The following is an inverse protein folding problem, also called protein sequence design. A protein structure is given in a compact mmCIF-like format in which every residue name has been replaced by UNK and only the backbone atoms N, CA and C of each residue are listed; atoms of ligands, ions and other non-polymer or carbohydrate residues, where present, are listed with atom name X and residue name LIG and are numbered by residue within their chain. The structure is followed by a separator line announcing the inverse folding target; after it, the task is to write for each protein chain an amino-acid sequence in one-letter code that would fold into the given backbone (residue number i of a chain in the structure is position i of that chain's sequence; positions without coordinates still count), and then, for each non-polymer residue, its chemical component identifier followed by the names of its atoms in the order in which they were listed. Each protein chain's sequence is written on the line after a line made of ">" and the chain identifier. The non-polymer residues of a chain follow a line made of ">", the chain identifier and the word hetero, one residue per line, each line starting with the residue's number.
data_IF_167135915658
#
_entry.id   IF_167135915658
#
_cell.length_a   1.000
_cell.length_b   1.000
_cell.length_c   1.000
_cell.angle_alpha   90.00
_cell.angle_beta   90.00
_cell.angle_gamma   90.00
#
_symmetry.space_group_name_H-M   'P 1'
#
loop_
_entity.id
_entity.type
_entity.pdbx_description
1 polymer ?
#
# COMPACT_ATOMS: atom_id res chain seq x y z
N UNK A 1 12.37 -42.75 -48.61
CA UNK A 1 11.77 -41.62 -46.91
C UNK A 1 12.39 -42.50 -45.70
N UNK A 2 13.35 -41.26 -45.62
CA UNK A 2 14.38 -41.74 -43.86
C UNK A 2 13.10 -42.43 -42.93
N UNK A 3 13.31 -43.67 -41.95
CA UNK A 3 12.62 -43.96 -40.89
C UNK A 3 12.42 -42.76 -39.83
N UNK A 4 13.03 -42.39 -39.93
CA UNK A 4 13.39 -41.05 -38.87
C UNK A 4 13.01 -39.55 -39.22
N UNK A 5 12.66 -39.39 -40.45
CA UNK A 5 12.30 -38.37 -41.65
C UNK A 5 9.79 -38.76 -41.10
N UNK A 6 9.78 -39.87 -41.12
CA UNK A 6 8.42 -40.48 -41.19
C UNK A 6 8.07 -39.77 -39.83
N UNK A 7 8.67 -40.27 -38.90
CA UNK A 7 8.74 -39.80 -37.26
C UNK A 7 8.55 -39.38 -36.72
N UNK A 8 9.63 -38.03 -37.25
CA UNK A 8 9.49 -36.78 -37.02
C UNK A 8 8.34 -35.68 -37.60
N UNK A 9 7.72 -36.60 -38.81
CA UNK A 9 6.60 -35.65 -39.21
C UNK A 9 5.21 -36.32 -37.99
N UNK A 10 5.21 -37.64 -38.10
CA UNK A 10 4.51 -38.11 -37.39
C UNK A 10 4.13 -37.15 -35.74
N UNK A 11 5.22 -37.56 -34.71
CA UNK A 11 5.38 -36.58 -33.79
C UNK A 11 5.05 -34.91 -33.61
N UNK A 12 5.49 -34.27 -35.35
CA UNK A 12 5.19 -33.10 -35.58
C UNK A 12 3.85 -32.57 -35.35
N UNK A 13 2.55 -33.43 -36.15
CA UNK A 13 1.72 -33.97 -36.46
C UNK A 13 0.55 -33.96 -35.43
N UNK A 14 1.26 -34.38 -34.18
CA UNK A 14 0.92 -34.89 -32.76
C UNK A 14 0.88 -33.71 -31.58
N UNK A 15 1.79 -32.94 -32.31
CA UNK A 15 1.94 -31.41 -31.92
C UNK A 15 2.74 -31.67 -30.63
N UNK A 16 4.09 -32.17 -31.57
CA UNK A 16 5.33 -32.02 -30.42
C UNK A 16 6.38 -30.85 -30.77
N UNK A 17 6.86 -30.18 -29.82
CA UNK A 17 7.89 -29.23 -30.08
C UNK A 17 9.05 -29.60 -31.31
N UNK A 18 10.03 -29.30 -31.77
CA UNK A 18 11.13 -29.70 -32.11
C UNK A 18 12.48 -30.22 -31.10
N UNK A 19 12.29 -29.38 -30.00
CA UNK A 19 13.13 -29.80 -28.77
C UNK A 19 12.50 -31.14 -28.05
N UNK A 20 11.39 -31.36 -28.32
CA UNK A 20 10.71 -32.76 -27.97
C UNK A 20 10.82 -33.82 -28.90
N UNK A 21 10.82 -33.68 -30.17
CA UNK A 21 11.04 -34.43 -31.39
C UNK A 21 12.41 -34.96 -31.04
N UNK A 22 13.63 -33.92 -30.74
CA UNK A 22 15.07 -34.22 -31.01
C UNK A 22 15.39 -34.98 -29.87
N UNK A 23 14.69 -34.47 -28.46
CA UNK A 23 14.67 -35.51 -27.37
C UNK A 23 14.78 -37.03 -27.76
N UNK A 24 13.30 -37.32 -28.28
CA UNK A 24 12.51 -38.80 -28.46
C UNK A 24 13.75 -38.92 -29.59
N UNK A 25 14.42 -38.39 -30.92
CA UNK A 25 14.86 -39.07 -32.36
C UNK A 25 16.16 -38.99 -32.22
N UNK A 26 16.66 -38.09 -31.36
CA UNK A 26 18.16 -37.29 -31.50
C UNK A 26 18.56 -36.75 -32.76
N UNK A 27 17.67 -36.64 -33.57
CA UNK A 27 17.78 -35.38 -34.89
C UNK A 27 18.46 -34.57 -34.42
N UNK A 28 19.31 -33.82 -35.37
CA UNK A 28 19.53 -32.43 -34.54
C UNK A 28 18.10 -31.51 -35.02
N UNK A 29 18.07 -30.30 -33.90
CA UNK A 29 17.18 -29.25 -34.61
C UNK A 29 17.05 -28.39 -35.84
N UNK A 30 18.51 -27.84 -36.46
CA UNK A 30 18.08 -27.93 -37.80
C UNK A 30 17.95 -28.88 -38.80
N UNK A 31 18.25 -30.22 -38.67
CA UNK A 31 17.43 -31.18 -39.77
C UNK A 31 16.35 -31.11 -38.95
N UNK A 32 15.52 -31.41 -38.06
CA UNK A 32 14.07 -31.07 -38.10
C UNK A 32 13.49 -30.02 -38.13
N UNK A 33 14.53 -28.61 -38.69
CA UNK A 33 13.49 -27.68 -39.19
C UNK A 33 13.56 -27.67 -40.89
N UNK A 34 14.38 -28.15 -41.11
CA UNK A 34 14.47 -28.47 -42.50
C UNK A 34 13.52 -29.32 -43.01
N UNK A 35 12.99 -30.43 -42.23
CA UNK A 35 12.06 -31.72 -43.12
C UNK A 35 10.94 -31.06 -42.37
N UNK A 36 10.71 -30.39 -41.42
CA UNK A 36 8.95 -30.11 -40.59
C UNK A 36 8.81 -28.85 -40.97
N UNK A 37 9.28 -27.69 -41.71
CA UNK A 37 9.18 -26.30 -42.09
C UNK A 37 7.42 -26.16 -42.73
N UNK A 38 7.45 -26.90 -43.30
CA UNK A 38 6.01 -26.79 -44.03
C UNK A 38 4.67 -27.50 -43.08
N UNK A 39 5.14 -28.01 -41.89
CA UNK A 39 3.88 -28.72 -41.11
C UNK A 39 3.81 -27.83 -39.75
N UNK A 40 1.90 -27.24 -39.89
CA UNK A 40 1.97 -26.02 -38.97
C UNK A 40 2.04 -26.17 -37.35
N UNK A 41 2.69 -25.91 -36.33
CA UNK A 41 2.76 -26.51 -35.31
C UNK A 41 1.02 -26.21 -34.21
N UNK A 42 0.41 -26.93 -33.75
CA UNK A 42 -0.56 -26.79 -32.70
C UNK A 42 0.27 -27.85 -31.32
N UNK A 43 0.75 -27.42 -30.41
CA UNK A 43 0.74 -27.91 -29.00
C UNK A 43 0.07 -28.88 -28.67
N UNK A 44 0.36 -30.08 -28.46
CA UNK A 44 -0.45 -31.10 -27.15
C UNK A 44 -0.10 -30.88 -26.18
N UNK A 45 -1.02 -31.52 -25.49
CA UNK A 45 -0.90 -31.35 -23.53
C UNK A 45 0.49 -31.56 -23.16
N UNK A 46 0.95 -32.42 -23.08
CA UNK A 46 2.48 -32.34 -22.98
C UNK A 46 3.06 -31.26 -23.06
N UNK A 47 3.23 -30.73 -24.72
CA UNK A 47 4.27 -28.98 -24.96
C UNK A 47 3.27 -27.99 -23.85
N UNK A 48 1.96 -28.13 -24.22
CA UNK A 48 1.49 -27.08 -23.42
C UNK A 48 1.12 -27.31 -21.40
N UNK A 49 1.64 -28.33 -20.61
CA UNK A 49 1.94 -28.53 -19.89
C UNK A 49 3.03 -27.97 -19.46
N UNK A 50 4.45 -28.57 -20.30
CA UNK A 50 5.90 -27.73 -20.19
C UNK A 50 5.94 -26.40 -19.94
N UNK A 51 5.04 -26.12 -21.04
CA UNK A 51 4.97 -24.57 -21.14
C UNK A 51 4.06 -23.66 -19.90
N UNK A 52 3.67 -23.89 -19.28
CA UNK A 52 3.10 -23.85 -17.76
C UNK A 52 3.45 -23.91 -17.06
N UNK A 53 4.68 -24.73 -16.74
CA UNK A 53 5.21 -25.61 -15.46
C UNK A 53 6.25 -24.69 -16.15
N UNK A 54 7.10 -24.08 -16.60
CA UNK A 54 8.44 -23.19 -16.88
C UNK A 54 7.88 -21.71 -16.44
N UNK A 55 6.30 -21.50 -17.13
CA UNK A 55 6.02 -20.18 -16.47
C UNK A 55 5.48 -19.88 -15.13
N UNK A 56 5.18 -21.39 -14.52
CA UNK A 56 5.27 -21.24 -13.47
C UNK A 56 6.25 -21.38 -12.23
N UNK A 57 7.18 -21.84 -12.65
CA UNK A 57 8.50 -22.01 -12.58
C UNK A 57 9.20 -20.30 -11.93
N UNK A 58 9.56 -19.75 -13.37
CA UNK A 58 9.70 -18.63 -13.32
C UNK A 58 9.11 -17.50 -12.43
N UNK A 59 7.68 -17.47 -12.22
CA UNK A 59 6.58 -16.91 -11.33
C UNK A 59 7.09 -17.19 -10.10
N UNK A 60 7.32 -18.29 -9.28
CA UNK A 60 7.77 -18.82 -8.26
C UNK A 60 9.29 -18.27 -8.05
N UNK A 61 10.09 -18.30 -8.79
CA UNK A 61 11.55 -17.72 -8.63
C UNK A 61 11.34 -16.15 -8.59
N UNK A 62 10.54 -15.51 -9.32
CA UNK A 62 10.63 -13.61 -9.46
C UNK A 62 9.83 -13.61 -7.76
N UNK A 63 8.85 -14.39 -7.00
CA UNK A 63 8.13 -14.75 -6.51
C UNK A 63 9.51 -14.40 -4.99
N UNK A 64 9.79 -15.54 -5.21
CA UNK A 64 11.32 -15.58 -3.96
C UNK A 64 11.86 -14.79 -4.23
N UNK A 65 12.74 -14.78 -4.80
CA UNK A 65 13.71 -13.59 -5.56
C UNK A 65 13.36 -11.59 -4.83
N UNK A 66 11.68 -11.75 -5.17
CA UNK A 66 11.00 -10.03 -4.62
C UNK A 66 11.24 -10.92 -2.84
N UNK A 67 10.39 -11.91 -2.52
CA UNK A 67 10.91 -11.86 -1.29
C UNK A 67 11.39 -11.65 -0.36
N UNK A 68 13.03 -12.16 -0.70
CA UNK A 68 14.70 -12.32 -0.16
C UNK A 68 14.64 -11.02 -0.24
N UNK A 69 14.63 -10.20 -1.66
CA UNK A 69 14.81 -8.67 -1.73
C UNK A 69 14.21 -7.96 -0.67
N UNK A 70 12.63 -7.98 -0.52
CA UNK A 70 12.29 -7.45 0.58
C UNK A 70 12.27 -7.27 1.98
N UNK A 71 13.04 -8.79 2.62
CA UNK A 71 13.57 -9.13 3.71
C UNK A 71 14.52 -8.56 4.12
N UNK A 72 15.80 -8.40 2.91
CA UNK A 72 16.60 -7.50 3.05
C UNK A 72 16.38 -6.11 3.22
N UNK A 73 16.02 -5.55 2.35
CA UNK A 73 16.14 -3.91 2.41
C UNK A 73 15.29 -3.76 3.55
N UNK A 74 14.00 -4.42 3.84
CA UNK A 74 12.71 -4.26 5.56
C UNK A 74 13.73 -3.93 6.52
N UNK A 75 14.74 -5.19 6.66
CA UNK A 75 16.23 -5.76 7.76
C UNK A 75 17.00 -4.09 7.51
N UNK A 76 17.44 -4.19 6.88
CA UNK A 76 18.65 -2.37 6.47
C UNK A 76 17.54 -1.49 6.95
N UNK A 77 16.95 -0.75 6.20
CA UNK A 77 15.63 0.16 6.61
C UNK A 77 15.52 0.09 8.40
N UNK A 78 15.05 -1.03 8.81
CA UNK A 78 15.10 -1.08 10.19
C UNK A 78 16.15 -0.65 10.83
N UNK A 79 17.70 -0.86 10.77
CA UNK A 79 18.72 -0.25 11.17
C UNK A 79 18.92 1.19 11.18
N UNK A 80 18.93 1.44 9.55
CA UNK A 80 18.78 2.52 9.09
C UNK A 80 17.67 3.74 9.98
N UNK A 81 17.10 3.34 10.21
CA UNK A 81 15.49 4.22 10.95
C UNK A 81 15.94 4.24 12.18
N UNK A 82 16.88 3.17 13.14
CA UNK A 82 16.53 2.93 14.71
C UNK A 82 15.76 3.06 15.44
N UNK A 83 16.31 3.58 16.59
CA UNK A 83 14.86 3.81 17.79
C UNK A 83 14.93 4.91 17.89
N UNK A 84 13.61 5.91 17.26
CA UNK A 84 13.89 7.00 17.79
C UNK A 84 13.52 7.71 18.88
N UNK A 85 13.94 8.94 19.27
CA UNK A 85 14.01 9.43 20.24
C UNK A 85 13.06 10.69 20.29
N UNK A 86 12.78 11.73 21.37
CA UNK A 86 12.01 12.61 21.44
C UNK A 86 12.20 13.17 20.55
N UNK A 87 13.31 13.50 19.94
CA UNK A 87 13.77 14.70 18.87
C UNK A 87 13.01 14.32 17.52
N UNK A 88 13.41 13.00 17.38
CA UNK A 88 12.95 12.17 15.92
C UNK A 88 11.28 12.17 15.88
N UNK A 89 11.05 11.96 17.24
CA UNK A 89 9.19 12.15 16.84
C UNK A 89 8.79 13.69 16.61
N UNK A 90 9.18 14.67 17.30
CA UNK A 90 8.96 15.86 16.94
C UNK A 90 9.13 16.19 15.99
N UNK A 91 10.10 16.07 14.92
CA UNK A 91 10.48 16.13 13.36
C UNK A 91 9.45 15.35 12.55
N UNK A 92 9.08 14.31 13.10
CA UNK A 92 8.38 13.26 12.17
C UNK A 92 7.13 14.08 12.71
N UNK A 93 6.30 14.31 13.45
CA UNK A 93 5.05 14.35 13.66
C UNK A 93 5.09 16.37 12.94
N UNK A 94 6.05 16.95 13.23
CA UNK A 94 6.18 18.28 12.24
C UNK A 94 6.15 18.12 10.84
N UNK A 95 6.27 17.35 10.06
CA UNK A 95 6.33 16.99 8.82
C UNK A 95 5.56 16.07 8.58
N UNK A 96 4.48 15.86 9.23
CA UNK A 96 3.19 14.67 8.95
C UNK A 96 2.25 15.97 9.02
N UNK A 97 2.34 17.11 9.70
CA UNK A 97 1.73 18.36 10.15
C UNK A 97 1.55 19.42 9.21
N UNK A 98 2.98 19.16 8.82
CA UNK A 98 3.24 19.87 7.14
C UNK A 98 2.16 19.84 6.28
N UNK A 99 2.42 17.59 6.17
CA UNK A 99 1.30 17.52 5.06
C UNK A 99 0.30 16.98 5.42
N UNK A 100 -0.23 16.94 6.12
CA UNK A 100 -2.05 16.53 6.41
C UNK A 100 -2.70 17.56 7.77
N UNK A 101 -1.73 18.43 8.39
CA UNK A 101 -2.23 19.41 9.26
C UNK A 101 -2.92 20.70 8.71
N UNK A 102 -4.35 20.88 9.52
CA UNK A 102 -4.98 22.51 9.26
C UNK A 102 -3.85 23.77 9.20
N UNK A 103 -3.95 24.68 8.43
CA UNK A 103 -3.18 25.83 8.31
C UNK A 103 -4.23 27.36 8.80
N UNK A 104 -5.71 26.75 8.63
CA UNK A 104 -6.11 27.88 8.94
C UNK A 104 -7.01 27.70 9.96
N UNK A 105 -8.05 29.00 10.19
CA UNK A 105 -9.10 28.83 11.38
C UNK A 105 -8.51 28.60 13.05
N UNK A 106 -7.62 28.90 12.98
CA UNK A 106 -6.67 28.68 14.00
C UNK A 106 -6.84 27.28 15.10
N UNK A 107 -7.20 26.07 13.72
CA UNK A 107 -7.18 24.83 14.28
C UNK A 107 -6.60 23.82 14.57
N UNK A 108 -5.77 22.88 15.54
CA UNK A 108 -5.35 22.12 15.25
C UNK A 108 -6.16 20.84 15.30
N UNK A 109 -5.74 20.48 13.85
CA UNK A 109 -6.40 19.33 13.37
C UNK A 109 -5.81 18.28 12.32
N UNK A 110 -5.92 17.18 12.06
CA UNK A 110 -5.10 16.04 10.80
C UNK A 110 -6.16 15.48 10.76
N UNK A 111 -6.61 15.27 8.97
CA UNK A 111 -7.25 14.31 8.98
C UNK A 111 -6.73 13.03 8.03
N UNK A 112 -6.66 11.90 8.14
CA UNK A 112 -6.59 11.03 7.46
C UNK A 112 -6.99 9.64 7.38
N UNK A 113 -7.32 8.42 6.65
CA UNK A 113 -8.25 7.65 6.17
C UNK A 113 -6.91 6.40 6.76
N UNK A 114 -5.39 6.56 6.95
CA UNK A 114 -4.37 5.65 7.48
C UNK A 114 -5.00 5.57 9.10
N UNK A 115 -5.13 4.71 10.34
CA UNK A 115 -4.99 4.51 11.29
C UNK A 115 -3.11 4.20 11.28
N UNK A 116 -2.12 4.32 11.19
CA UNK A 116 -0.98 4.47 11.36
C UNK A 116 -0.60 5.85 11.65
N UNK A 117 -1.18 6.96 10.76
CA UNK A 117 -0.89 8.06 10.63
C UNK A 117 -1.75 8.81 11.80
N UNK A 118 -3.32 8.15 11.91
CA UNK A 118 -3.45 9.15 13.05
C UNK A 118 -3.51 8.57 14.40
N UNK A 119 -2.59 7.30 14.80
CA UNK A 119 -2.15 6.87 15.93
C UNK A 119 -0.61 7.99 16.12
N UNK A 120 0.15 7.88 14.99
CA UNK A 120 1.44 9.04 14.76
C UNK A 120 0.77 10.71 15.26
N UNK A 121 -0.10 11.12 15.37
CA UNK A 121 -0.93 12.16 15.64
C UNK A 121 -0.97 12.12 17.07
N UNK A 122 -1.63 11.22 17.15
CA UNK A 122 -2.08 11.00 18.43
C UNK A 122 -1.00 11.26 19.66
N UNK A 123 0.05 10.53 19.07
CA UNK A 123 1.06 10.31 19.88
C UNK A 123 2.30 11.37 19.53
N UNK A 124 2.29 11.75 18.96
CA UNK A 124 2.71 13.19 18.45
C UNK A 124 2.01 14.57 19.55
N UNK A 125 0.80 14.49 19.37
CA UNK A 125 0.20 15.72 19.88
C UNK A 125 0.12 15.33 21.62
N UNK A 126 -0.06 13.95 22.22
CA UNK A 126 0.39 13.69 23.38
C UNK A 126 1.62 13.58 24.17
N UNK A 127 2.64 12.76 23.11
CA UNK A 127 3.95 13.29 24.14
C UNK A 127 4.79 14.38 23.71
N UNK A 128 4.30 15.12 22.52
CA UNK A 128 5.59 15.84 21.98
C UNK A 128 4.54 17.64 22.72
N UNK A 129 3.45 17.70 22.49
CA UNK A 129 2.46 19.11 22.55
C UNK A 129 1.98 18.97 24.07
N UNK A 130 2.05 17.89 24.17
CA UNK A 130 1.57 17.76 25.60
C UNK A 130 0.55 17.67 25.84
N UNK A 131 -0.66 16.82 24.97
CA UNK A 131 -2.27 17.46 24.94
C UNK A 131 -2.54 16.16 25.52
N UNK A 132 -3.53 16.32 26.64
CA UNK A 132 -4.40 15.68 27.08
C UNK A 132 -5.43 14.54 26.58
N UNK A 133 -5.80 13.64 26.61
CA UNK A 133 -6.32 12.21 26.15
C UNK A 133 -7.56 13.29 26.23
N UNK A 134 -8.28 14.09 26.97
CA UNK A 134 -10.31 14.55 27.35
C UNK A 134 -9.50 15.44 25.77
N UNK A 135 -8.43 16.15 25.34
CA UNK A 135 -8.81 17.20 24.68
C UNK A 135 -8.98 16.61 22.98
N UNK A 136 -8.57 15.54 23.01
CA UNK A 136 -8.94 14.73 21.49
C UNK A 136 -10.17 14.59 21.25
N UNK A 137 -10.90 14.89 20.08
CA UNK A 137 -12.23 14.81 19.69
C UNK A 137 -12.15 13.66 17.98
N UNK A 138 -12.64 13.21 17.68
CA UNK A 138 -12.80 12.62 16.24
C UNK A 138 -14.25 12.52 15.39
N UNK A 139 -13.83 13.04 14.47
CA UNK A 139 -15.13 13.12 13.33
C UNK A 139 -14.56 12.33 12.35
N UNK A 140 -15.61 11.47 12.09
CA UNK A 140 -15.75 10.55 10.88
C UNK A 140 -16.45 11.23 9.97
N UNK A 141 -15.49 11.14 8.44
CA UNK A 141 -16.36 11.30 7.45
C UNK A 141 -16.23 9.96 6.53
N UNK A 142 -17.41 10.04 5.97
CA UNK A 142 -18.09 8.48 5.62
C UNK A 142 -18.63 8.95 4.25
N UNK A 143 -19.28 7.72 3.20
CA UNK A 143 -19.97 7.80 2.06
C UNK A 143 -20.98 6.94 2.66
N UNK A 144 -21.90 7.39 2.02
CA UNK A 144 -23.74 7.06 2.29
C UNK A 144 -23.58 5.35 2.58
N UNK A 145 -22.50 4.18 1.38
CA UNK A 145 -22.76 2.93 1.57
C UNK A 145 -22.02 2.37 2.83
N UNK A 146 -21.17 3.30 3.67
CA UNK A 146 -20.54 2.75 4.59
C UNK A 146 -21.34 2.50 5.76
N UNK A 147 -21.04 1.38 6.67
CA UNK A 147 -21.40 0.90 7.80
C UNK A 147 -21.02 2.05 9.12
N UNK A 148 -21.67 3.00 9.35
CA UNK A 148 -21.32 3.76 10.40
C UNK A 148 -20.94 3.30 11.89
N UNK A 149 -21.67 2.47 12.27
CA UNK A 149 -21.62 1.52 13.41
C UNK A 149 -19.97 0.48 13.51
N UNK A 150 -20.18 0.03 12.48
CA UNK A 150 -18.46 -0.82 12.61
C UNK A 150 -17.42 0.07 12.12
N UNK A 151 -17.50 1.44 11.51
CA UNK A 151 -16.30 2.41 11.22
C UNK A 151 -16.12 2.93 12.93
N UNK A 152 -17.32 3.15 13.61
CA UNK A 152 -16.88 4.47 14.90
C UNK A 152 -16.25 2.81 15.99
N UNK A 153 -16.56 1.99 15.57
CA UNK A 153 -15.82 0.71 16.86
C UNK A 153 -14.37 0.21 15.74
N UNK A 154 -14.51 0.12 14.80
CA UNK A 154 -13.01 0.55 14.37
C UNK A 154 -12.01 1.73 14.24
N UNK A 155 -12.53 2.70 14.51
CA UNK A 155 -11.76 3.88 15.11
C UNK A 155 -11.55 3.79 16.32
N UNK A 156 -12.61 3.13 17.06
CA UNK A 156 -12.30 3.71 18.93
C UNK A 156 -11.33 2.47 18.91
N UNK A 157 -11.34 1.41 18.49
CA UNK A 157 -10.27 0.50 18.36
C UNK A 157 -9.19 1.10 18.13
N UNK A 158 -8.82 1.79 17.06
CA UNK A 158 -7.12 2.20 16.44
C UNK A 158 -6.53 3.22 17.21
N UNK A 159 -7.45 4.08 17.88
CA UNK A 159 -7.23 5.65 18.28
C UNK A 159 -7.34 5.37 20.04
N UNK A 160 -8.18 4.42 20.42
CA UNK A 160 -8.30 4.22 21.96
C UNK A 160 -9.50 5.12 22.59
N UNK A 161 -9.44 6.31 21.85
CA UNK A 161 -10.46 7.20 21.80
C UNK A 161 -11.65 7.19 22.25
N UNK A 162 -12.42 7.34 23.75
CA UNK A 162 -13.43 7.08 24.32
C UNK A 162 -15.00 7.43 23.09
N UNK A 163 -15.98 6.62 22.72
CA UNK A 163 -16.88 6.93 22.39
C UNK A 163 -17.87 8.35 22.16
N UNK A 164 -17.82 9.14 23.43
CA UNK A 164 -17.79 10.16 23.72
C UNK A 164 -17.39 11.57 23.20
N UNK A 165 -16.06 10.93 22.85
CA UNK A 165 -15.08 11.97 22.36
C UNK A 165 -15.24 12.00 20.37
N UNK A 166 -16.49 11.14 20.57
CA UNK A 166 -16.59 10.95 18.77
C UNK A 166 -17.87 11.70 18.10
N UNK A 167 -17.54 12.67 17.57
CA UNK A 167 -18.51 13.81 16.77
C UNK A 167 -19.45 13.23 15.94
N UNK A 168 -20.34 13.65 15.50
CA UNK A 168 -21.19 13.81 14.66
C UNK A 168 -20.67 12.84 12.78
N UNK A 169 -20.64 11.81 12.86
CA UNK A 169 -20.05 11.18 11.73
C UNK A 169 -20.62 12.33 10.42
N UNK A 170 -19.91 12.82 9.56
CA UNK A 170 -20.18 13.63 8.25
C UNK A 170 -20.50 12.72 7.07
N UNK A 171 -21.58 12.59 6.62
CA UNK A 171 -22.49 11.46 5.59
C UNK A 171 -21.95 12.42 4.14
N UNK A 172 -21.28 12.28 3.15
CA UNK A 172 -20.60 12.78 2.43
C UNK A 172 -22.14 12.15 1.25
N UNK A 173 -23.08 13.01 1.14
CA UNK A 173 -24.29 12.84 0.14
C UNK A 173 -24.13 13.67 -1.50
N UNK A 174 -22.94 14.41 -1.71
CA UNK A 174 -22.79 14.65 -2.92
C UNK A 174 -23.38 13.34 -4.23
N UNK A 175 -24.00 13.96 -4.95
CA UNK A 175 -24.66 13.24 -6.39
C UNK A 175 -22.54 13.37 -7.07
N UNK A 176 -23.35 12.25 -8.38
CA UNK A 176 -22.43 12.19 -9.40
C UNK A 176 -21.07 11.42 -9.25
N UNK A 177 -20.95 10.96 -8.22
CA UNK A 177 -19.79 10.23 -7.94
C UNK A 177 -19.27 9.19 -8.75
N UNK A 178 -17.60 9.05 -8.90
CA UNK A 178 -17.38 7.76 -10.05
C UNK A 178 -17.38 6.36 -8.92
N UNK A 179 -18.14 5.48 -10.04
CA UNK A 179 -18.05 3.88 -9.32
C UNK A 179 -16.83 3.40 -9.14
N UNK A 180 -15.83 4.27 -9.64
CA UNK A 180 -13.85 3.63 -9.17
C UNK A 180 -13.61 3.80 -8.28
N UNK A 181 -14.61 4.55 -7.23
CA UNK A 181 -13.92 5.05 -5.79
C UNK A 181 -14.46 4.59 -4.79
N UNK A 182 -15.38 3.37 -5.39
CA UNK A 182 -16.03 3.01 -4.16
C UNK A 182 -15.53 2.00 -3.58
N UNK A 183 -15.80 1.71 -1.95
CA UNK A 183 -15.03 0.96 -1.00
C UNK A 183 -13.65 0.96 -0.89
N UNK A 184 -13.22 2.07 -1.45
CA UNK A 184 -11.66 2.53 -1.45
C UNK A 184 -11.55 2.77 0.02
N UNK A 185 -12.57 3.20 0.96
CA UNK A 185 -12.13 3.31 1.91
C UNK A 185 -13.26 3.22 2.91
N UNK A 186 -13.09 1.87 3.35
CA UNK A 186 -14.15 0.72 4.09
C UNK A 186 -14.61 1.63 5.73
N UNK A 187 -13.71 2.42 5.92
CA UNK A 187 -14.18 2.81 7.24
C UNK A 187 -13.68 4.55 7.27
N UNK A 188 -13.70 5.06 6.26
CA UNK A 188 -13.74 6.55 5.78
C UNK A 188 -12.41 7.00 6.00
N UNK A 189 -12.67 8.29 6.36
CA UNK A 189 -11.21 9.21 7.26
C UNK A 189 -11.80 9.75 8.25
N UNK A 190 -10.94 9.70 9.50
CA UNK A 190 -10.95 10.13 10.43
C UNK A 190 -10.32 11.67 10.59
N UNK A 191 -11.27 12.92 10.96
CA UNK A 191 -10.32 13.73 11.32
C UNK A 191 -10.41 14.02 13.32
N UNK A 192 -9.01 14.20 13.36
CA UNK A 192 -8.68 14.24 14.96
C UNK A 192 -8.29 15.51 15.17
N UNK A 193 -9.11 16.24 16.15
CA UNK A 193 -9.17 17.53 16.62
C UNK A 193 -8.84 17.92 17.85
N UNK A 194 -7.79 19.00 18.42
CA UNK A 194 -7.47 18.82 19.45
C UNK A 194 -8.44 20.52 20.26
N UNK A 195 -9.46 19.93 21.12
CA UNK A 195 -10.00 21.03 22.08
C UNK A 195 -9.05 21.98 23.26
N UNK A 196 -9.53 23.10 22.80
CA UNK A 196 -9.21 24.00 23.76
C UNK A 196 -9.45 23.50 25.41
N UNK A 197 -10.68 23.12 25.75
CA UNK A 197 -11.15 23.04 27.47
C UNK A 197 -11.04 23.97 27.78
N UNK A 198 -11.34 25.18 27.50
CA UNK A 198 -10.88 26.45 28.00
C UNK A 198 -9.34 26.50 28.42
N UNK A 199 -8.34 25.92 28.22
CA UNK A 199 -6.99 26.50 28.42
C UNK A 199 -6.41 26.18 27.00
N UNK A 200 -6.31 27.56 26.72
CA UNK A 200 -5.97 27.80 25.52
C UNK A 200 -4.23 27.85 25.03
N UNK A 201 -3.19 27.04 25.55
CA UNK A 201 -2.12 25.95 25.74
C UNK A 201 -2.79 25.15 24.62
N UNK A 202 -3.70 24.33 24.56
CA UNK A 202 -3.67 23.36 23.88
C UNK A 202 -4.92 23.79 22.45
N UNK A 203 -5.61 24.92 22.18
CA UNK A 203 -6.21 25.53 21.26
C UNK A 203 -5.52 26.46 20.31
N UNK A 204 -5.95 27.70 19.96
CA UNK A 204 -5.11 28.90 19.83
C UNK A 204 -3.60 28.33 19.62
N UNK A 205 -3.04 28.99 20.97
CA UNK A 205 -1.40 28.87 21.29
C UNK A 205 -1.10 27.59 20.48
N UNK A 206 -1.58 26.58 20.80
CA UNK A 206 -1.07 25.07 20.49
C UNK A 206 -0.83 24.96 18.77
N UNK A 207 -1.71 26.04 17.92
CA UNK A 207 -1.53 25.98 16.40
C UNK A 207 -0.81 26.95 15.91
N UNK A 208 -0.42 27.87 16.38
CA UNK A 208 0.06 29.17 16.27
C UNK A 208 2.03 28.47 16.66
N UNK A 209 2.13 27.86 17.87
CA UNK A 209 3.03 27.14 18.07
C UNK A 209 3.52 26.11 17.22
N UNK A 210 2.90 25.07 16.64
CA UNK A 210 3.16 24.38 15.69
C UNK A 210 3.58 24.74 14.67
N UNK A 211 2.29 26.26 14.16
CA UNK A 211 3.09 27.11 13.01
C UNK A 211 4.54 27.58 12.89
N UNK A 212 4.77 28.25 14.06
CA UNK A 212 6.11 28.98 13.80
C UNK A 212 7.16 27.58 13.81
N UNK A 213 7.31 26.82 14.69
CA UNK A 213 8.00 25.74 14.43
C UNK A 213 7.68 25.04 12.99
N UNK A 214 6.67 25.28 11.88
CA UNK A 214 7.14 24.78 10.57
C UNK A 214 8.21 25.82 9.71
N UNK A 215 7.34 27.19 9.94
CA UNK A 215 8.01 28.80 9.45
C UNK A 215 9.96 28.17 9.59
N UNK A 216 9.69 28.13 11.18
CA UNK A 216 11.15 27.87 11.49
C UNK A 216 12.36 26.76 10.81
N UNK A 217 11.22 25.50 10.94
CA UNK A 217 12.16 24.70 10.06
C UNK A 217 12.54 24.88 8.77
N UNK A 218 11.51 25.16 8.05
CA UNK A 218 11.67 25.76 6.54
C UNK A 218 12.66 26.57 6.54
N UNK A 219 12.61 27.75 7.12
CA UNK A 219 13.64 28.79 6.84
C UNK A 219 15.39 27.97 6.93
N UNK A 220 15.07 27.39 8.17
CA UNK A 220 16.78 26.32 7.94
C UNK A 220 17.03 25.54 6.78
N UNK A 221 16.20 25.71 5.79
CA UNK A 221 16.18 24.75 4.83
C UNK A 221 16.57 25.72 3.68
N UNK A 222 16.32 26.70 3.32
CA UNK A 222 16.33 27.69 2.07
C UNK A 222 18.14 27.64 1.88
N UNK A 223 18.38 27.27 0.61
CA UNK A 223 19.59 27.42 0.18
C UNK A 223 19.97 28.93 0.24
#
# INVERSE_FOLDING_TARGET
>A
MNQLHTKAIQLRKEGYSYALINKRLGVSKSTLSNWLTEIPFKPNQEVLNRINNTKLKLVRTKQKDKFETWARIKKEARIEVGRLTKRDLFMFGLGLYLGEGAKAYDATQIINANPDIIRLALKWFSEICGVPRENFSITIHLYPDTNVNETLKFWQKQTGIPRRNFWKTQLDKREGKSKTKRNKLPYGTASITVRALGNPIFGVQLHRRILAWMDHAMDNTRV
#
